data_IF_842684993595
#
_entry.id   IF_842684993595
#
_cell.length_a   1.000
_cell.length_b   1.000
_cell.length_c   1.000
_cell.angle_alpha   90.00
_cell.angle_beta   90.00
_cell.angle_gamma   90.00
#
_symmetry.space_group_name_H-M   'P 1'
#
loop_
_entity.id
_entity.type
_entity.pdbx_description
1 polymer ?
#
# COMPACT_ATOMS: atom_id res chain seq x y z
N UNK A 1 25.19 -31.61 -7.54
CA UNK A 1 24.90 -30.20 -8.14
C UNK A 1 23.75 -29.42 -7.71
N UNK A 2 23.84 -28.64 -7.16
CA UNK A 2 22.34 -28.00 -7.02
C UNK A 2 21.74 -27.24 -8.71
N UNK A 3 20.63 -27.15 -8.36
CA UNK A 3 19.63 -26.87 -9.49
C UNK A 3 19.62 -25.36 -9.10
N UNK A 4 19.96 -24.65 -9.80
CA UNK A 4 19.92 -23.33 -10.18
C UNK A 4 18.10 -22.41 -10.27
N UNK A 5 17.61 -22.58 -9.53
CA UNK A 5 16.25 -21.88 -9.49
C UNK A 5 16.79 -20.62 -10.91
N UNK A 6 16.25 -20.69 -11.70
CA UNK A 6 16.07 -19.46 -11.92
C UNK A 6 14.53 -18.60 -11.90
N UNK A 7 15.09 -17.87 -10.77
CA UNK A 7 13.75 -17.13 -9.87
C UNK A 7 13.51 -15.89 -11.45
N UNK A 8 12.84 -15.95 -12.47
CA UNK A 8 12.17 -15.24 -13.14
C UNK A 8 11.49 -14.04 -12.08
N UNK A 9 12.46 -13.42 -12.48
CA UNK A 9 12.01 -11.69 -11.66
C UNK A 9 11.13 -11.19 -11.78
N UNK A 10 9.90 -11.28 -11.42
CA UNK A 10 8.46 -11.09 -11.42
C UNK A 10 8.97 -9.52 -11.03
N UNK A 11 8.34 -8.92 -12.76
CA UNK A 11 8.62 -7.90 -13.15
C UNK A 11 7.75 -6.70 -12.76
N UNK A 12 6.72 -6.98 -11.50
CA UNK A 12 5.63 -6.26 -10.30
C UNK A 12 5.27 -7.12 -9.07
N UNK A 13 5.63 -6.26 -8.26
CA UNK A 13 5.42 -7.10 -6.80
C UNK A 13 4.23 -7.58 -6.44
N UNK A 14 2.93 -6.67 -7.43
CA UNK A 14 1.68 -6.77 -7.35
C UNK A 14 0.79 -7.93 -8.58
N UNK A 15 0.05 -8.64 -8.48
CA UNK A 15 -0.55 -9.41 -9.36
C UNK A 15 -1.44 -8.07 -10.12
N UNK A 16 -1.17 -8.23 -11.60
CA UNK A 16 -1.23 -7.25 -12.29
C UNK A 16 -2.98 -7.37 -12.48
N UNK A 17 -3.60 -8.48 -12.97
CA UNK A 17 -5.32 -8.83 -13.01
C UNK A 17 -5.72 -8.25 -11.77
N UNK A 18 -5.27 -8.43 -10.53
CA UNK A 18 -5.98 -8.24 -9.69
C UNK A 18 -6.02 -6.62 -9.33
N UNK A 19 -5.21 -5.73 -9.79
CA UNK A 19 -4.53 -4.18 -9.81
C UNK A 19 -5.91 -3.86 -10.86
N UNK A 20 -5.59 -4.52 -12.29
CA UNK A 20 -6.44 -3.94 -13.31
C UNK A 20 -8.03 -4.20 -12.66
N UNK A 21 -8.93 -5.13 -12.18
CA UNK A 21 -9.84 -5.63 -11.34
C UNK A 21 -10.48 -4.31 -10.30
N UNK A 22 -9.31 -4.16 -9.63
CA UNK A 22 -9.75 -2.81 -8.54
C UNK A 22 -9.71 -1.47 -9.58
N UNK A 23 -8.78 -1.04 -10.15
CA UNK A 23 -9.15 0.42 -10.51
C UNK A 23 -10.33 -0.25 -12.15
N UNK A 24 -11.05 -1.27 -12.48
CA UNK A 24 -12.30 -1.03 -13.11
C UNK A 24 -13.03 -1.53 -12.57
N UNK A 25 -13.13 -1.28 -10.78
CA UNK A 25 -14.36 -1.38 -9.97
C UNK A 25 -14.98 0.13 -9.93
N UNK A 26 -13.96 1.23 -10.31
CA UNK A 26 -14.66 2.55 -10.84
C UNK A 26 -15.31 2.59 -11.97
N UNK A 27 -16.85 3.10 -11.85
CA UNK A 27 -16.98 3.21 -13.21
C UNK A 27 -16.80 4.07 -14.27
N UNK A 28 -16.26 5.33 -13.91
CA UNK A 28 -15.16 6.14 -14.92
C UNK A 28 -14.08 5.59 -15.52
N UNK A 29 -13.55 4.18 -14.71
CA UNK A 29 -12.80 4.14 -15.47
C UNK A 29 -12.39 2.96 -16.62
N UNK A 30 -12.61 3.09 -18.35
CA UNK A 30 -13.47 2.63 -18.98
C UNK A 30 -11.94 1.06 -19.63
N UNK A 31 -11.38 1.64 -20.64
CA UNK A 31 -10.34 0.79 -21.35
C UNK A 31 -9.10 1.20 -20.41
N UNK A 32 -8.66 0.66 -19.89
CA UNK A 32 -7.19 0.42 -19.21
C UNK A 32 -5.95 -0.37 -20.18
N UNK A 33 -4.87 0.33 -20.74
CA UNK A 33 -3.33 0.08 -21.35
C UNK A 33 -2.80 -0.68 -20.64
N UNK A 34 -2.07 -1.89 -20.98
CA UNK A 34 -1.35 -2.81 -20.31
C UNK A 34 -0.42 -2.43 -19.40
N UNK A 35 0.60 -0.95 -19.81
CA UNK A 35 1.35 -0.33 -18.77
C UNK A 35 0.57 0.09 -17.76
N UNK A 36 -0.49 1.07 -17.66
CA UNK A 36 -0.71 1.63 -16.18
C UNK A 36 -0.74 1.12 -15.33
N UNK A 37 -1.21 -0.38 -15.31
CA UNK A 37 -1.52 -1.56 -13.78
C UNK A 37 0.28 -1.71 -13.48
N UNK A 38 1.05 -1.68 -14.38
CA UNK A 38 2.80 -1.82 -14.01
C UNK A 38 3.18 -0.86 -13.38
N UNK A 39 3.04 0.50 -13.94
CA UNK A 39 3.56 1.56 -13.39
C UNK A 39 2.42 2.29 -11.88
N UNK A 40 1.17 2.09 -11.74
CA UNK A 40 0.28 1.86 -10.90
C UNK A 40 0.77 0.87 -9.65
N UNK A 41 1.64 -0.30 -10.02
CA UNK A 41 1.88 -1.50 -9.21
C UNK A 41 3.75 -0.93 -8.52
N UNK A 42 4.13 0.09 -9.01
CA UNK A 42 5.50 0.36 -8.46
C UNK A 42 5.21 1.53 -7.63
N UNK A 43 3.78 2.59 -7.99
CA UNK A 43 3.42 3.31 -7.01
C UNK A 43 3.18 3.10 -5.61
N UNK A 44 2.02 2.00 -5.90
CA UNK A 44 1.27 1.28 -4.63
C UNK A 44 2.46 0.73 -3.53
N UNK A 45 3.80 0.23 -4.37
CA UNK A 45 5.07 -0.09 -3.31
C UNK A 45 5.84 0.97 -2.58
N UNK A 46 6.12 2.30 -3.60
CA UNK A 46 6.69 3.45 -3.06
C UNK A 46 5.64 3.92 -1.79
N UNK A 47 4.14 4.12 -1.97
CA UNK A 47 2.92 4.63 -0.83
C UNK A 47 3.19 3.60 0.34
N UNK A 48 3.35 2.09 0.25
CA UNK A 48 3.06 1.51 1.40
C UNK A 48 4.43 1.34 2.17
N UNK A 49 5.43 1.58 1.33
CA UNK A 49 6.61 1.36 1.81
C UNK A 49 6.85 3.16 3.03
N UNK A 50 6.57 4.24 2.19
CA UNK A 50 6.00 5.50 2.97
C UNK A 50 5.20 5.16 4.56
N UNK A 51 4.06 4.82 3.62
CA UNK A 51 3.33 4.52 5.35
C UNK A 51 3.53 3.95 6.14
N UNK A 52 4.73 2.64 5.77
CA UNK A 52 4.63 1.83 6.91
C UNK A 52 6.13 2.45 7.68
N UNK A 53 6.78 3.55 7.22
CA UNK A 53 8.30 3.76 7.36
C UNK A 53 7.37 5.36 8.51
N UNK A 54 6.23 6.12 8.35
CA UNK A 54 5.98 6.70 8.93
C UNK A 54 5.15 5.98 10.37
N UNK A 55 4.77 5.07 9.97
CA UNK A 55 3.90 4.16 11.54
C UNK A 55 5.03 3.51 12.31
N UNK A 56 6.43 2.89 11.64
CA UNK A 56 7.02 2.62 12.58
C UNK A 56 7.75 4.21 13.34
N UNK A 57 7.73 5.07 12.65
CA UNK A 57 8.48 6.25 13.33
C UNK A 57 7.65 6.55 14.60
N UNK A 58 6.01 6.81 14.54
CA UNK A 58 5.37 7.06 15.61
C UNK A 58 5.07 5.55 16.63
N UNK A 59 5.31 4.36 16.12
CA UNK A 59 5.50 3.44 17.33
C UNK A 59 6.93 3.60 18.01
N UNK A 60 8.04 3.64 17.40
CA UNK A 60 9.40 3.91 17.69
C UNK A 60 9.41 4.95 18.86
N UNK A 61 8.18 6.12 18.51
CA UNK A 61 8.21 7.21 19.50
C UNK A 61 7.37 7.04 20.78
N UNK A 62 6.86 6.24 21.14
CA UNK A 62 5.74 5.45 22.03
C UNK A 62 6.33 4.18 22.53
N UNK A 63 7.86 4.08 22.61
CA UNK A 63 8.49 2.69 22.58
C UNK A 63 8.06 1.53 22.33
N UNK A 64 7.31 1.29 21.61
CA UNK A 64 5.80 0.16 21.34
C UNK A 64 7.20 -0.23 20.01
N UNK A 65 7.06 -1.63 20.63
CA UNK A 65 7.82 -3.16 19.97
C UNK A 65 6.60 -3.76 19.00
N UNK A 66 5.04 -3.11 19.08
CA UNK A 66 4.48 -3.57 17.92
C UNK A 66 3.67 -2.67 17.68
N UNK A 67 3.35 -2.59 16.27
CA UNK A 67 2.46 -1.82 15.58
C UNK A 67 0.90 -2.11 15.88
N UNK A 68 0.22 -1.30 16.00
CA UNK A 68 -0.90 -1.37 16.46
C UNK A 68 -1.50 -0.06 15.20
N UNK A 69 -2.70 -0.22 15.17
CA UNK A 69 -3.91 0.71 14.34
C UNK A 69 -3.36 1.94 14.92
N UNK A 70 -3.63 2.48 16.10
CA UNK A 70 -3.30 3.97 16.40
C UNK A 70 -2.13 4.88 16.06
N UNK A 71 -1.01 3.64 15.75
CA UNK A 71 0.00 3.89 14.63
C UNK A 71 -0.13 4.84 13.45
N UNK A 72 -0.95 3.49 12.92
CA UNK A 72 -1.77 4.20 11.12
C UNK A 72 -2.06 5.34 11.42
N UNK A 73 -3.45 5.38 12.64
CA UNK A 73 -3.76 6.88 12.53
C UNK A 73 -3.46 8.13 12.48
N UNK A 74 -2.46 8.11 13.85
CA UNK A 74 -0.97 9.25 13.72
C UNK A 74 -0.89 9.36 12.82
N UNK A 75 0.12 8.44 12.01
CA UNK A 75 1.11 8.61 10.55
C UNK A 75 0.50 9.29 9.61
N UNK A 76 -1.13 8.93 9.38
CA UNK A 76 -2.03 9.52 8.75
C UNK A 76 -2.67 10.85 9.20
N UNK A 77 -2.63 11.95 10.32
CA UNK A 77 -3.06 12.60 10.91
C UNK A 77 -1.74 13.36 10.65
N UNK A 78 -0.35 13.22 10.81
CA UNK A 78 0.99 13.83 11.02
C UNK A 78 1.11 13.99 9.31
N UNK A 79 0.84 14.14 7.99
CA UNK A 79 0.72 14.09 7.06
C UNK A 79 -0.19 14.44 5.58
N UNK A 80 -0.19 15.13 5.64
CA UNK A 80 -1.56 15.82 4.61
C UNK A 80 -1.67 14.88 3.34
N UNK A 81 -0.67 14.44 2.62
CA UNK A 81 -0.55 13.22 1.64
C UNK A 81 -0.84 12.02 2.00
N UNK A 82 -1.59 11.92 3.19
CA UNK A 82 -2.72 10.68 3.85
C UNK A 82 -4.26 11.01 3.74
N UNK A 83 -4.30 11.73 3.68
CA UNK A 83 -5.80 12.48 3.95
C UNK A 83 -6.63 11.73 3.44
N UNK A 84 -6.65 11.36 2.45
CA UNK A 84 -7.37 10.39 1.57
C UNK A 84 -7.64 8.66 2.56
N UNK A 85 -6.75 8.71 3.53
CA UNK A 85 -6.72 6.98 3.85
C UNK A 85 -7.89 7.80 5.54
N UNK A 86 -8.27 9.00 5.48
CA UNK A 86 -8.88 9.08 7.02
C UNK A 86 -9.93 9.09 6.35
N UNK A 87 -10.82 8.75 5.61
CA UNK A 87 -12.37 8.71 5.49
C UNK A 87 -12.58 7.18 5.33
N UNK A 88 -11.62 6.23 5.69
CA UNK A 88 -11.39 4.42 5.74
C UNK A 88 -12.09 4.54 6.56
N UNK A 89 -13.50 4.18 6.74
CA UNK A 89 -14.37 3.55 8.15
C UNK A 89 -13.52 2.10 8.81
N UNK A 90 -12.76 1.39 8.05
CA UNK A 90 -12.23 0.27 8.39
C UNK A 90 -10.99 0.96 9.75
N UNK A 91 -10.75 2.40 10.08
CA UNK A 91 -9.64 2.81 11.17
C UNK A 91 -10.42 3.48 12.07
N UNK A 92 -11.74 3.65 11.78
CA UNK A 92 -12.49 3.95 13.11
C UNK A 92 -12.34 2.93 14.24
N UNK A 93 -12.09 2.92 15.49
CA UNK A 93 -11.75 1.98 16.29
C UNK A 93 -13.04 2.34 16.78
N UNK A 94 -13.62 0.34 16.93
CA UNK A 94 -14.95 0.59 17.28
C UNK A 94 -15.08 0.80 18.68
N UNK A 95 -15.79 1.72 19.07
CA UNK A 95 -16.39 2.04 20.46
C UNK A 95 -17.32 1.01 20.57
#
# INVERSE_FOLDING_TARGET
MPRQESQKRKLTRFPISRLKRIMQLNEDIGKIGASVPVVASKAIEMFLTEIVELTLREAKKKNSSRMSPEFINRAIESNPKFEFLKNMEQFKSKE
#
